data_IF_469415235606
#
_entry.id   IF_469415235606
#
_cell.length_a   1.000
_cell.length_b   1.000
_cell.length_c   1.000
_cell.angle_alpha   90.00
_cell.angle_beta   90.00
_cell.angle_gamma   90.00
#
_symmetry.space_group_name_H-M   'P 1'
#
loop_
_entity.id
_entity.type
_entity.pdbx_description
1 polymer ?
#
# COMPACT_ATOMS: atom_id res chain seq x y z
N UNK A 1 -15.99 19.02 -29.69
CA UNK A 1 -15.58 19.95 -28.37
C UNK A 1 -16.48 19.16 -27.42
N UNK A 2 -17.70 19.09 -27.78
CA UNK A 2 -18.80 18.46 -26.22
C UNK A 2 -18.16 16.70 -26.13
N UNK A 3 -18.05 15.87 -27.09
CA UNK A 3 -17.43 15.01 -27.14
C UNK A 3 -16.40 14.51 -26.02
N UNK A 4 -15.28 15.20 -26.44
CA UNK A 4 -13.81 15.47 -25.63
C UNK A 4 -14.01 15.82 -24.17
N UNK A 5 -14.86 17.24 -24.11
CA UNK A 5 -15.79 17.50 -22.26
C UNK A 5 -15.87 16.74 -22.10
N UNK A 6 -17.17 16.00 -21.99
CA UNK A 6 -17.65 14.44 -21.62
C UNK A 6 -16.71 13.45 -21.23
N UNK A 7 -15.87 12.71 -22.31
CA UNK A 7 -14.43 12.55 -21.82
C UNK A 7 -13.72 12.61 -20.63
N UNK A 8 -13.39 13.66 -20.69
CA UNK A 8 -12.71 14.32 -19.80
C UNK A 8 -12.93 14.62 -18.84
N UNK A 9 -14.34 14.20 -17.97
CA UNK A 9 -14.91 14.79 -16.85
C UNK A 9 -15.47 16.26 -16.49
N UNK A 10 -15.30 17.03 -17.71
CA UNK A 10 -15.49 18.39 -18.11
C UNK A 10 -14.52 19.28 -17.53
N UNK A 11 -13.39 18.56 -17.90
CA UNK A 11 -11.94 19.19 -17.77
C UNK A 11 -11.31 19.47 -18.93
N UNK A 12 -10.83 20.54 -19.38
CA UNK A 12 -10.45 20.76 -20.53
C UNK A 12 -9.01 21.88 -20.80
N UNK A 13 -7.87 21.60 -21.69
CA UNK A 13 -7.19 22.30 -21.47
C UNK A 13 -7.37 23.66 -22.57
N UNK A 14 -6.61 24.67 -22.60
CA UNK A 14 -6.52 25.80 -22.80
C UNK A 14 -6.35 25.79 -24.70
N UNK A 15 -5.39 24.64 -24.82
CA UNK A 15 -5.25 24.39 -26.20
C UNK A 15 -6.40 23.54 -26.81
N UNK A 16 -7.25 22.90 -25.83
CA UNK A 16 -8.19 22.28 -27.06
C UNK A 16 -9.25 22.91 -26.93
N UNK A 17 -9.58 23.98 -26.35
CA UNK A 17 -10.20 25.00 -26.56
C UNK A 17 -10.35 25.64 -27.27
N UNK A 18 -9.09 26.35 -27.47
CA UNK A 18 -8.33 27.35 -29.03
C UNK A 18 -8.75 26.31 -30.07
N UNK A 19 -8.49 25.07 -30.08
CA UNK A 19 -8.72 24.21 -31.60
C UNK A 19 -9.84 23.95 -31.40
N UNK A 20 -10.38 23.80 -30.65
CA UNK A 20 -11.80 23.71 -30.93
C UNK A 20 -12.75 24.74 -31.16
N UNK A 21 -12.19 25.84 -32.01
CA UNK A 21 -13.01 27.08 -32.25
C UNK A 21 -13.13 28.01 -31.34
N UNK A 22 -13.01 27.58 -30.18
CA UNK A 22 -12.95 29.04 -29.58
C UNK A 22 -12.10 30.11 -29.08
N UNK A 23 -12.62 31.49 -29.53
CA UNK A 23 -11.92 32.61 -29.45
C UNK A 23 -11.23 32.91 -27.62
N UNK A 24 -9.88 33.31 -28.50
CA UNK A 24 -9.55 34.21 -26.58
C UNK A 24 -10.07 34.97 -26.10
N UNK A 25 -10.87 35.89 -26.09
CA UNK A 25 -12.27 36.77 -25.67
C UNK A 25 -13.06 35.70 -25.36
N UNK A 26 -13.36 34.83 -25.86
CA UNK A 26 -14.86 34.31 -25.45
C UNK A 26 -14.25 33.00 -24.52
N UNK A 27 -12.63 32.72 -24.62
CA UNK A 27 -12.50 31.92 -23.15
C UNK A 27 -12.23 32.79 -22.05
N UNK A 28 -11.96 33.71 -21.58
CA UNK A 28 -11.57 35.05 -21.52
C UNK A 28 -13.10 35.66 -20.16
N UNK A 29 -14.01 35.73 -20.71
CA UNK A 29 -14.94 35.74 -20.92
C UNK A 29 -15.95 34.56 -19.92
N UNK A 30 -15.79 33.45 -20.14
CA UNK A 30 -16.41 31.91 -19.72
C UNK A 30 -15.24 31.93 -18.05
N UNK A 31 -13.89 32.64 -18.54
CA UNK A 31 -13.66 32.63 -16.64
C UNK A 31 -13.40 33.55 -16.10
N UNK A 32 -14.27 34.80 -16.24
CA UNK A 32 -14.22 36.06 -15.88
C UNK A 32 -14.80 35.76 -13.96
N UNK A 33 -14.66 36.57 -13.33
CA UNK A 33 -15.27 35.98 -12.08
C UNK A 33 -16.87 36.21 -12.09
N UNK A 34 -17.34 34.85 -11.18
CA UNK A 34 -18.79 34.34 -11.41
C UNK A 34 -19.03 34.08 -12.81
N UNK A 35 -17.94 33.72 -13.58
CA UNK A 35 -18.50 33.12 -14.99
C UNK A 35 -17.97 31.73 -14.70
N UNK A 36 -18.96 30.62 -15.67
CA UNK A 36 -19.65 29.84 -15.77
C UNK A 36 -18.04 28.80 -15.75
N UNK A 37 -17.23 28.91 -15.83
CA UNK A 37 -15.48 28.07 -16.01
C UNK A 37 -14.86 28.38 -14.95
N UNK A 38 -14.18 27.54 -14.49
CA UNK A 38 -13.31 27.47 -13.15
C UNK A 38 -11.81 27.11 -13.75
N UNK A 39 -10.69 28.28 -13.53
CA UNK A 39 -9.31 27.73 -13.72
C UNK A 39 -8.93 26.84 -12.45
N UNK A 40 -8.47 25.71 -12.89
CA UNK A 40 -7.94 24.39 -11.93
C UNK A 40 -6.05 24.63 -12.04
N UNK A 41 -5.95 24.88 -12.83
CA UNK A 41 -4.23 24.79 -13.56
C UNK A 41 -4.08 25.74 -14.25
N UNK A 42 -2.84 26.33 -14.20
CA UNK A 42 -2.24 27.10 -15.56
C UNK A 42 -2.89 26.46 -16.78
N UNK A 43 -3.47 26.79 -17.38
CA UNK A 43 -3.97 26.15 -18.59
C UNK A 43 -5.22 25.38 -18.60
N UNK A 44 -5.54 25.31 -17.50
CA UNK A 44 -6.72 23.89 -17.22
C UNK A 44 -7.73 24.28 -16.96
N UNK A 45 -9.00 24.37 -17.54
CA UNK A 45 -9.99 24.48 -16.72
C UNK A 45 -10.83 23.87 -16.49
N UNK A 46 -12.01 23.75 -15.46
CA UNK A 46 -13.60 23.47 -15.34
C UNK A 46 -14.50 23.69 -15.94
N UNK A 47 -15.20 22.77 -16.68
CA UNK A 47 -16.17 23.85 -17.61
C UNK A 47 -17.78 23.73 -16.55
N UNK A 48 -17.75 23.33 -15.30
CA UNK A 48 -19.03 23.17 -14.76
C UNK A 48 -18.53 23.69 -13.67
N UNK A 49 -19.68 23.88 -13.07
CA UNK A 49 -19.56 24.86 -11.28
C UNK A 49 -19.88 23.71 -10.08
N UNK A 50 -19.08 24.03 -9.48
CA UNK A 50 -18.73 23.53 -8.04
C UNK A 50 -17.30 22.93 -7.38
N UNK A 51 -17.14 22.44 -6.37
CA UNK A 51 -16.24 21.87 -5.90
C UNK A 51 -15.30 20.46 -7.03
N UNK A 52 -14.16 20.95 -7.57
CA UNK A 52 -13.89 19.21 -8.43
C UNK A 52 -13.71 18.20 -8.11
N UNK A 53 -13.96 17.10 -8.50
CA UNK A 53 -14.17 15.98 -8.15
C UNK A 53 -12.59 15.26 -7.99
N UNK A 54 -12.27 14.29 -7.11
CA UNK A 54 -11.39 13.75 -7.36
C UNK A 54 -11.06 13.29 -8.84
N UNK A 55 -11.78 12.94 -9.74
CA UNK A 55 -11.49 12.65 -11.30
C UNK A 55 -11.05 13.34 -11.97
N UNK A 56 -11.95 14.85 -11.62
CA UNK A 56 -11.37 15.90 -12.27
C UNK A 56 -10.24 16.61 -12.35
N UNK A 57 -9.80 16.49 -10.57
CA UNK A 57 -8.26 17.02 -10.52
C UNK A 57 -7.56 16.04 -11.02
N UNK A 58 -7.80 14.63 -10.90
CA UNK A 58 -6.55 13.75 -11.58
C UNK A 58 -6.66 14.06 -13.55
N UNK A 59 -7.84 14.53 -13.92
CA UNK A 59 -8.09 14.79 -15.48
C UNK A 59 -7.21 16.60 -15.25
N UNK A 60 -7.42 17.08 -14.87
CA UNK A 60 -6.73 18.34 -14.64
C UNK A 60 -4.73 17.99 -14.79
N UNK A 61 -4.78 17.29 -13.47
CA UNK A 61 -3.47 17.40 -13.67
C UNK A 61 -3.17 16.74 -14.45
N UNK A 62 -3.43 15.45 -15.46
CA UNK A 62 -2.75 14.96 -16.85
C UNK A 62 -2.77 16.16 -17.86
N UNK A 63 -3.68 16.92 -18.16
CA UNK A 63 -3.60 17.61 -18.93
C UNK A 63 -2.84 18.84 -18.75
N UNK A 64 -2.51 19.34 -17.72
CA UNK A 64 -1.17 19.81 -17.45
C UNK A 64 0.13 19.28 -17.53
N UNK A 65 0.04 18.08 -17.38
CA UNK A 65 1.64 17.64 -17.88
C UNK A 65 1.59 17.22 -19.06
N UNK A 66 0.46 17.19 -20.11
CA UNK A 66 0.21 16.96 -21.24
C UNK A 66 0.55 15.71 -22.41
N UNK A 67 0.71 15.31 -23.36
CA UNK A 67 -0.22 14.41 -23.75
C UNK A 67 0.46 13.08 -23.41
N UNK A 68 2.04 12.85 -22.92
CA UNK A 68 2.29 11.46 -22.45
C UNK A 68 2.15 11.39 -21.15
N UNK A 69 1.91 12.26 -20.25
CA UNK A 69 1.81 12.44 -18.79
C UNK A 69 0.96 11.08 -18.00
N UNK A 70 1.15 11.00 -17.08
CA UNK A 70 1.04 8.83 -16.62
C UNK A 70 1.02 9.35 -14.96
N UNK A 71 -0.29 9.73 -14.30
CA UNK A 71 -0.93 9.54 -12.71
C UNK A 71 -0.19 8.57 -11.86
N UNK A 72 0.30 9.09 -11.37
CA UNK A 72 1.12 8.10 -10.46
C UNK A 72 1.19 7.90 -9.36
N UNK A 73 1.91 7.19 -8.54
CA UNK A 73 1.99 7.45 -6.56
C UNK A 73 0.36 6.94 -5.80
N UNK A 74 -0.02 8.03 -4.78
CA UNK A 74 -1.20 7.16 -4.64
C UNK A 74 -2.75 7.38 -5.07
N UNK A 75 -2.64 8.24 -6.25
CA UNK A 75 -3.56 8.54 -6.98
C UNK A 75 -3.87 7.07 -7.85
N UNK A 76 -2.87 6.84 -8.27
CA UNK A 76 -2.74 5.41 -9.20
C UNK A 76 -3.29 4.41 -8.37
N UNK A 77 -2.54 4.20 -6.96
CA UNK A 77 -2.81 3.27 -6.40
C UNK A 77 -4.49 3.16 -6.31
N UNK A 78 -5.12 4.43 -5.89
CA UNK A 78 -6.48 4.51 -5.30
C UNK A 78 -7.52 4.64 -6.46
N UNK A 79 -6.69 3.92 -7.92
CA UNK A 79 -7.63 4.22 -8.95
C UNK A 79 -7.73 2.43 -8.86
N UNK A 80 -6.56 1.72 -8.43
CA UNK A 80 -6.39 0.44 -8.33
C UNK A 80 -7.29 -0.34 -7.26
N UNK A 81 -7.75 0.56 -6.68
CA UNK A 81 -8.12 0.41 -4.82
C UNK A 81 -7.00 -0.38 -4.19
N UNK A 82 -6.50 -0.04 -4.44
CA UNK A 82 -5.07 -0.26 -3.51
C UNK A 82 -5.06 1.03 -2.02
N UNK A 83 -4.13 0.29 -0.98
CA UNK A 83 -4.06 0.95 0.25
C UNK A 83 -2.88 2.36 -0.34
N UNK A 84 -2.82 3.47 -0.08
CA UNK A 84 -2.67 5.22 -0.83
C UNK A 84 -2.38 6.08 0.31
N UNK A 85 -1.45 6.31 0.63
CA UNK A 85 -1.03 7.43 1.38
C UNK A 85 -1.88 8.57 1.41
N UNK A 86 -2.39 8.72 2.22
CA UNK A 86 -3.19 10.38 2.49
C UNK A 86 -2.51 11.12 1.98
N UNK A 87 -3.02 11.98 1.25
CA UNK A 87 -2.31 13.32 0.46
C UNK A 87 -3.46 13.91 -0.60
N UNK A 88 -3.65 15.23 -0.56
CA UNK A 88 -4.21 16.21 -1.69
C UNK A 88 -3.33 16.13 -3.24
N UNK A 89 -1.83 15.86 -2.88
CA UNK A 89 -0.99 16.15 -3.71
C UNK A 89 -1.08 14.88 -5.41
N UNK A 90 -1.63 15.31 -6.01
CA UNK A 90 -1.60 14.33 -7.79
C UNK A 90 -0.21 14.17 -7.74
N UNK A 91 0.30 13.07 -8.10
CA UNK A 91 1.84 12.94 -8.45
C UNK A 91 1.46 12.42 -10.30
N UNK A 92 2.55 13.13 -10.85
CA UNK A 92 2.21 12.73 -12.75
C UNK A 92 3.60 12.49 -12.61
N UNK A 93 3.62 11.26 -13.57
CA UNK A 93 5.28 10.96 -14.56
C UNK A 93 4.81 11.97 -15.85
N UNK A 94 6.22 12.70 -15.96
CA UNK A 94 6.23 13.26 -17.26
C UNK A 94 7.53 13.08 -18.35
N UNK A 95 7.29 12.94 -19.46
CA UNK A 95 9.08 12.89 -20.22
C UNK A 95 9.42 13.85 -19.75
N UNK A 96 11.19 13.43 -20.14
CA UNK A 96 12.24 14.64 -19.56
C UNK A 96 12.43 16.06 -20.38
N UNK A 97 11.85 15.95 -21.10
CA UNK A 97 11.68 17.14 -21.94
C UNK A 97 10.37 18.41 -21.94
N UNK A 98 9.47 17.74 -20.94
CA UNK A 98 8.74 18.61 -20.52
C UNK A 98 9.28 19.87 -19.34
N UNK A 99 9.06 21.28 -19.83
CA UNK A 99 9.93 22.41 -18.73
C UNK A 99 8.75 22.54 -17.70
N UNK A 100 7.73 22.08 -17.58
CA UNK A 100 6.52 22.84 -16.97
C UNK A 100 6.87 22.15 -15.06
N UNK A 101 6.15 23.04 -14.35
CA UNK A 101 6.82 22.99 -12.63
C UNK A 101 5.57 22.40 -12.56
N UNK A 102 5.91 21.83 -11.11
CA UNK A 102 4.84 21.73 -10.51
C UNK A 102 3.93 22.62 -9.35
N UNK A 103 2.52 22.89 -9.54
CA UNK A 103 2.17 23.89 -9.19
C UNK A 103 0.64 23.23 -8.33
N UNK A 104 0.16 23.77 -7.65
CA UNK A 104 -1.12 23.75 -7.12
C UNK A 104 -1.11 22.38 -6.42
N UNK A 105 -1.94 21.45 -6.72
CA UNK A 105 -1.95 20.56 -5.79
C UNK A 105 -1.26 19.33 -7.48
N UNK A 106 -0.68 19.45 -8.18
CA UNK A 106 0.03 18.71 -9.30
C UNK A 106 1.63 18.99 -8.93
N UNK A 107 2.04 17.49 -8.21
CA UNK A 107 3.90 17.12 -8.50
C UNK A 107 3.73 16.59 -9.69
N UNK A 108 4.99 17.05 -10.09
CA UNK A 108 5.26 16.82 -11.72
C UNK A 108 6.86 16.08 -11.67
N UNK A 109 6.98 15.06 -11.85
CA UNK A 109 8.09 14.17 -11.71
C UNK A 109 8.66 13.44 -13.01
N UNK A 110 9.55 14.35 -13.55
CA UNK A 110 10.56 14.11 -14.94
C UNK A 110 11.00 12.69 -14.75
N UNK A 111 11.03 11.71 -15.67
CA UNK A 111 11.54 10.52 -15.75
C UNK A 111 11.55 9.98 -17.51
N UNK A 112 12.87 9.46 -17.21
CA UNK A 112 13.39 8.96 -18.72
C UNK A 112 12.74 7.56 -18.38
N UNK A 113 12.18 6.97 -18.09
CA UNK A 113 11.66 5.50 -17.55
C UNK A 113 9.79 6.04 -17.81
N UNK A 114 9.21 6.12 -18.59
CA UNK A 114 7.45 6.34 -18.66
C UNK A 114 7.61 4.98 -18.51
N UNK A 115 5.72 4.72 -17.94
CA UNK A 115 5.79 2.85 -17.61
C UNK A 115 4.91 2.91 -19.27
N UNK A 116 4.86 1.35 -18.85
CA UNK A 116 3.51 1.16 -20.38
C UNK A 116 2.29 1.20 -19.46
N UNK A 117 1.52 1.64 -20.50
CA UNK A 117 0.24 1.44 -19.57
C UNK A 117 -1.13 0.53 -20.40
N UNK A 118 -2.03 0.08 -19.43
CA UNK A 118 -2.98 -0.37 -20.66
C UNK A 118 -3.96 0.18 -21.50
N UNK A 119 -3.32 1.52 -21.53
CA UNK A 119 -4.48 2.21 -22.44
C UNK A 119 -4.92 3.74 -21.35
N UNK A 120 -5.73 4.75 -22.08
CA UNK A 120 -6.68 5.88 -21.39
C UNK A 120 -7.27 5.50 -20.90
N UNK A 121 -7.92 4.82 -19.70
CA UNK A 121 -9.28 4.78 -19.44
C UNK A 121 -9.72 6.31 -19.05
N UNK A 122 -10.89 6.74 -19.83
CA UNK A 122 -11.79 8.12 -19.87
C UNK A 122 -10.54 8.77 -20.34
N UNK A 123 -9.35 8.96 -21.07
CA UNK A 123 -8.31 10.18 -21.74
C UNK A 123 -7.30 9.99 -20.67
N UNK A 124 -7.31 9.62 -19.37
CA UNK A 124 -6.25 9.58 -17.88
C UNK A 124 -5.62 7.92 -18.06
N UNK A 125 -4.05 8.10 -18.15
CA UNK A 125 -2.96 7.14 -18.10
C UNK A 125 -2.62 7.36 -16.82
N UNK A 126 -3.00 5.50 -16.09
CA UNK A 126 -2.51 5.75 -14.63
C UNK A 126 -1.16 4.66 -14.91
N UNK A 127 -0.30 4.89 -14.08
CA UNK A 127 1.31 3.94 -13.56
C UNK A 127 0.64 2.91 -12.97
N UNK A 128 0.91 1.42 -13.90
CA UNK A 128 0.96 -0.18 -13.52
C UNK A 128 1.08 -0.09 -11.71
N UNK A 129 0.12 -1.16 -11.27
CA UNK A 129 0.46 -1.16 -9.54
C UNK A 129 1.85 -0.73 -8.95
N UNK A 130 2.42 -1.51 -9.50
CA UNK A 130 4.48 -2.21 -9.11
C UNK A 130 4.92 -0.66 -8.99
N UNK A 131 4.94 0.19 -10.50
CA UNK A 131 5.40 1.37 -10.46
C UNK A 131 4.58 2.30 -9.58
N UNK A 132 3.37 2.52 -9.63
CA UNK A 132 2.86 3.20 -8.64
C UNK A 132 2.53 2.98 -6.91
N UNK A 133 3.04 1.91 -6.76
CA UNK A 133 3.83 1.39 -5.46
C UNK A 133 4.74 1.70 -4.99
N UNK A 134 5.89 1.82 -5.88
CA UNK A 134 7.29 1.85 -5.67
C UNK A 134 7.26 3.39 -6.16
N UNK A 135 7.06 4.43 -6.83
CA UNK A 135 7.02 5.86 -6.69
C UNK A 135 6.43 6.46 -5.48
N UNK A 136 5.55 5.80 -4.67
CA UNK A 136 4.32 6.17 -3.26
C UNK A 136 5.69 6.53 -2.22
N UNK A 137 6.23 4.69 -2.31
CA UNK A 137 6.96 4.76 -1.66
C UNK A 137 8.05 5.49 -1.67
N UNK A 138 9.08 5.97 -2.29
CA UNK A 138 10.61 6.40 -2.57
C UNK A 138 9.68 7.92 -2.22
N UNK A 139 8.51 8.52 -2.46
CA UNK A 139 8.04 9.89 -1.57
C UNK A 139 7.56 9.89 -0.47
N UNK A 140 7.36 8.68 0.57
CA UNK A 140 7.23 8.68 2.05
C UNK A 140 8.78 8.62 2.91
N UNK A 141 8.49 9.09 3.74
CA UNK A 141 9.46 9.10 4.95
C UNK A 141 9.07 8.68 5.74
N UNK A 142 7.82 7.76 6.59
CA UNK A 142 7.33 7.34 7.36
C UNK A 142 7.00 5.70 6.88
N UNK A 143 8.30 4.32 7.62
CA UNK A 143 7.88 3.63 7.20
C UNK A 143 7.27 2.59 7.44
N UNK A 144 5.93 2.96 7.97
CA UNK A 144 5.01 2.51 8.48
C UNK A 144 4.02 2.60 7.30
N UNK A 145 4.17 4.15 6.57
CA UNK A 145 2.79 4.27 5.41
C UNK A 145 3.58 3.37 4.39
N UNK A 146 4.53 3.46 3.93
CA UNK A 146 5.58 2.77 2.87
C UNK A 146 4.91 1.30 3.15
N UNK A 147 5.11 0.16 4.29
CA UNK A 147 4.77 -1.21 4.54
C UNK A 147 3.35 -1.29 4.30
N UNK A 148 2.22 -0.32 4.49
CA UNK A 148 1.14 -0.42 4.03
C UNK A 148 0.86 -0.61 2.61
N UNK A 149 1.66 0.43 2.16
CA UNK A 149 1.66 0.40 0.94
C UNK A 149 1.85 -0.72 -0.13
N UNK A 150 2.75 -0.98 0.27
CA UNK A 150 3.74 -2.06 -0.63
C UNK A 150 3.34 -3.19 0.11
N UNK A 151 3.06 -3.60 1.31
CA UNK A 151 2.00 -4.84 1.76
C UNK A 151 1.08 -5.13 1.06
N UNK A 152 -0.06 -3.57 1.16
CA UNK A 152 -1.44 -3.39 0.43
C UNK A 152 -1.40 -3.91 -1.09
N UNK A 153 -0.35 -3.39 -1.98
CA UNK A 153 0.01 -3.91 -3.37
C UNK A 153 0.16 -5.02 -3.70
N UNK A 154 1.24 -5.92 -2.92
CA UNK A 154 1.57 -7.44 -2.89
C UNK A 154 0.11 -7.89 -2.78
N UNK A 155 -0.43 -7.65 -1.54
CA UNK A 155 -1.57 -8.55 -0.56
C UNK A 155 -2.64 -8.87 -1.86
N UNK A 156 -3.14 -7.69 -2.64
CA UNK A 156 -4.56 -7.33 -3.10
C UNK A 156 -4.05 -8.13 -4.57
N UNK A 157 -5.29 -8.78 -4.95
CA UNK A 157 -5.41 -9.60 -6.59
C UNK A 157 -5.43 -8.03 -7.40
N UNK A 158 -5.48 -7.05 -7.37
CA UNK A 158 -5.53 -5.91 -8.23
C UNK A 158 -3.88 -5.15 -8.25
N UNK A 159 -2.97 -5.94 -7.16
CA UNK A 159 -1.68 -5.38 -6.94
C UNK A 159 -0.88 -5.75 -8.26
N UNK A 160 0.07 -6.05 -7.23
CA UNK A 160 1.45 -6.67 -7.90
C UNK A 160 2.15 -7.64 -7.43
N UNK A 161 3.12 -8.61 -7.78
CA UNK A 161 3.79 -9.62 -7.45
C UNK A 161 4.73 -9.15 -6.64
N UNK A 162 6.09 -9.52 -5.44
CA UNK A 162 6.97 -8.89 -5.04
C UNK A 162 8.10 -8.56 -6.67
N UNK A 163 7.93 -9.62 -6.87
CA UNK A 163 8.78 -9.95 -8.23
C UNK A 163 9.01 -8.55 -9.05
N UNK A 164 7.14 -7.99 -9.59
CA UNK A 164 7.56 -6.71 -10.28
C UNK A 164 7.85 -5.67 -9.43
N UNK A 165 7.88 -5.18 -8.59
CA UNK A 165 8.46 -4.05 -7.42
C UNK A 165 9.53 -4.68 -7.43
N UNK A 166 10.56 -5.72 -7.33
CA UNK A 166 11.92 -5.74 -7.44
C UNK A 166 12.43 -5.24 -8.22
N UNK A 167 11.56 -5.20 -9.80
CA UNK A 167 11.95 -5.16 -11.41
C UNK A 167 12.28 -3.47 -11.62
N UNK A 168 11.08 -2.82 -10.88
CA UNK A 168 10.87 -1.36 -10.43
C UNK A 168 12.26 -0.74 -9.52
N UNK A 169 12.18 -1.69 -8.31
CA UNK A 169 12.97 -0.87 -7.77
C UNK A 169 14.45 -1.14 -8.21
N UNK A 170 15.16 -2.03 -9.03
CA UNK A 170 16.45 -2.18 -10.02
C UNK A 170 16.45 -0.97 -10.94
N UNK A 171 15.23 -0.96 -11.71
CA UNK A 171 15.57 0.20 -12.92
C UNK A 171 14.96 1.23 -11.98
N UNK A 172 14.36 1.48 -11.10
CA UNK A 172 14.60 3.15 -10.16
C UNK A 172 15.73 3.55 -9.94
N UNK A 173 15.82 4.92 -9.11
CA UNK A 173 16.60 5.46 -8.74
C UNK A 173 17.19 4.55 -7.76
N UNK A 174 18.34 4.99 -6.90
CA UNK A 174 19.01 4.29 -5.78
C UNK A 174 18.68 4.78 -4.80
N UNK A 175 19.20 6.63 -4.96
CA UNK A 175 18.62 7.97 -3.98
C UNK A 175 17.56 7.68 -3.12
N UNK A 176 17.62 7.77 -2.38
CA UNK A 176 15.90 7.50 -1.59
C UNK A 176 14.82 6.27 -1.33
N UNK A 177 15.37 5.34 -2.60
CA UNK A 177 14.46 4.10 -2.18
C UNK A 177 14.82 3.10 -1.12
N UNK A 178 15.94 3.45 0.13
CA UNK A 178 16.26 2.53 1.52
C UNK A 178 14.95 2.30 1.95
N UNK A 179 14.17 2.90 2.07
CA UNK A 179 12.44 2.81 2.85
C UNK A 179 12.26 1.62 1.60
N UNK A 180 11.75 1.40 0.41
CA UNK A 180 11.19 0.65 -0.36
C UNK A 180 12.35 -0.94 -0.48
N UNK A 181 13.64 -0.69 -0.10
CA UNK A 181 14.36 -2.02 -0.45
C UNK A 181 14.19 -2.30 0.88
N UNK A 182 13.87 -2.12 2.34
CA UNK A 182 14.18 -2.87 3.42
C UNK A 182 12.43 -2.89 3.10
N UNK A 183 11.33 -2.43 2.91
CA UNK A 183 9.97 -3.32 3.06
C UNK A 183 9.90 -3.92 2.02
N UNK A 184 10.27 -3.93 1.14
CA UNK A 184 10.15 -5.22 -0.01
C UNK A 184 10.71 -6.67 0.49
N UNK A 185 12.23 -6.24 1.03
CA UNK A 185 13.20 -7.74 2.06
C UNK A 185 11.63 -8.10 2.69
N UNK A 186 11.23 -7.17 3.76
CA UNK A 186 10.69 -7.85 4.69
C UNK A 186 9.18 -8.57 4.44
N UNK A 187 8.54 -7.94 2.80
CA UNK A 187 7.20 -8.78 1.87
C UNK A 187 8.02 -10.11 1.82
N UNK A 188 9.14 -9.84 0.92
CA UNK A 188 9.74 -11.13 0.20
C UNK A 188 10.30 -12.50 1.30
N UNK A 189 10.43 -12.00 2.44
CA UNK A 189 10.80 -12.87 3.78
C UNK A 189 9.39 -13.56 4.42
N UNK A 190 7.91 -12.91 3.77
CA UNK A 190 6.93 -13.09 4.30
C UNK A 190 6.23 -12.15 5.51
N UNK A 191 6.13 -11.56 5.41
CA UNK A 191 5.95 -10.10 6.28
C UNK A 191 4.36 -9.43 5.44
N UNK A 192 3.22 -10.10 6.32
CA UNK A 192 1.91 -9.81 4.81
C UNK A 192 1.46 -8.27 5.96
N UNK A 193 1.92 -7.30 6.47
CA UNK A 193 1.23 -6.43 7.35
C UNK A 193 2.42 -5.27 7.73
N UNK A 194 2.17 -4.48 8.13
CA UNK A 194 3.09 -3.09 9.31
C UNK A 194 2.65 -3.54 10.33
N UNK A 195 2.12 -4.05 10.91
CA UNK A 195 1.96 -4.45 12.57
C UNK A 195 2.61 -5.85 12.59
N UNK A 196 2.69 -6.70 11.69
CA UNK A 196 3.52 -7.95 11.46
C UNK A 196 4.96 -7.77 11.66
N UNK A 197 5.03 -6.40 10.39
CA UNK A 197 7.13 -5.91 10.25
C UNK A 197 7.50 -4.75 11.73
N UNK A 198 6.18 -4.45 12.23
CA UNK A 198 6.67 -3.93 13.65
C UNK A 198 6.92 -5.09 14.87
N UNK A 199 6.26 -6.25 14.94
CA UNK A 199 6.52 -7.45 15.65
C UNK A 199 7.80 -8.05 15.03
N UNK A 200 8.28 -8.19 14.25
CA UNK A 200 9.61 -8.68 13.47
C UNK A 200 10.66 -7.86 13.87
N UNK A 201 10.50 -6.48 13.76
CA UNK A 201 11.53 -5.55 14.23
C UNK A 201 12.08 -5.40 15.86
N UNK A 202 10.43 -5.87 16.73
CA UNK A 202 10.72 -5.44 18.21
C UNK A 202 11.49 -7.22 18.34
N UNK A 203 11.00 -8.21 17.83
CA UNK A 203 11.63 -9.66 17.92
C UNK A 203 12.72 -9.43 17.87
N UNK A 204 13.42 -8.96 17.40
CA UNK A 204 14.84 -8.98 16.92
C UNK A 204 15.51 -8.12 18.72
N UNK A 205 15.07 -7.30 18.78
CA UNK A 205 15.26 -6.60 20.29
C UNK A 205 15.19 -7.15 21.53
N UNK A 206 14.44 -8.82 21.17
CA UNK A 206 14.38 -9.58 22.26
C UNK A 206 15.09 -10.11 22.88
N UNK A 207 16.37 -10.57 21.47
CA UNK A 207 17.51 -11.52 21.86
C UNK A 207 17.10 -13.09 21.67
N UNK A 208 15.48 -13.37 21.80
CA UNK A 208 15.36 -14.92 21.38
C UNK A 208 15.47 -15.37 20.12
N UNK A 209 15.04 -16.54 19.76
CA UNK A 209 15.28 -17.09 18.41
C UNK A 209 14.49 -16.47 17.59
N UNK A 210 14.84 -15.72 16.04
CA UNK A 210 13.78 -15.81 15.53
C UNK A 210 12.08 -17.03 15.03
N UNK A 211 11.20 -16.37 15.29
CA UNK A 211 9.95 -17.20 15.28
C UNK A 211 9.90 -17.57 13.60
N UNK A 212 8.73 -18.26 13.58
CA UNK A 212 8.42 -18.62 12.33
C UNK A 212 7.13 -17.44 12.41
N UNK A 213 7.50 -16.65 10.87
CA UNK A 213 6.15 -16.11 10.57
C UNK A 213 4.99 -16.30 9.68
N UNK A 214 4.02 -16.10 9.93
CA UNK A 214 2.59 -16.54 9.58
C UNK A 214 2.47 -18.36 9.31
N UNK A 215 3.34 -19.00 9.76
CA UNK A 215 2.97 -20.76 9.53
C UNK A 215 1.87 -20.98 9.78
N UNK A 216 1.48 -21.93 8.70
CA UNK A 216 0.46 -22.63 8.92
C UNK A 216 0.40 -23.93 9.94
N UNK A 217 -0.04 -23.67 10.77
CA UNK A 217 -0.30 -25.03 12.09
C UNK A 217 -1.02 -26.24 12.10
N UNK A 218 -0.46 -27.38 11.72
CA UNK A 218 -1.73 -28.49 11.89
C UNK A 218 -0.93 -29.74 12.90
N UNK A 219 -2.07 -29.92 13.47
CA UNK A 219 -2.01 -31.37 14.01
C UNK A 219 -1.58 -32.61 12.99
N UNK A 220 -1.03 -34.04 14.53
CA UNK A 220 -0.45 -34.84 13.32
C UNK A 220 -1.48 -35.94 12.39
N UNK A 221 -2.60 -35.50 12.65
CA UNK A 221 -3.79 -36.05 11.79
C UNK A 221 -4.22 -34.96 10.57
N UNK A 222 -3.33 -34.07 10.44
CA UNK A 222 -3.56 -33.00 8.98
C UNK A 222 -4.47 -32.21 8.96
N UNK A 223 -5.45 -31.90 10.43
CA UNK A 223 -6.35 -30.57 10.68
C UNK A 223 -5.68 -29.61 10.62
N UNK A 224 -5.82 -29.14 10.10
CA UNK A 224 -5.50 -26.75 10.20
C UNK A 224 -5.93 -26.32 11.60
N UNK A 225 -4.76 -26.28 12.54
CA UNK A 225 -5.10 -24.98 13.75
C UNK A 225 -5.04 -23.80 13.27
N UNK A 226 -4.54 -23.06 12.62
CA UNK A 226 -4.72 -22.00 12.16
C UNK A 226 -3.37 -21.21 11.77
N UNK A 227 -2.91 -20.05 11.90
CA UNK A 227 -2.05 -19.52 10.54
C UNK A 227 -1.78 -18.54 12.01
N UNK A 228 -0.90 -18.23 13.50
CA UNK A 228 -0.39 -16.94 13.89
C UNK A 228 0.33 -16.47 12.99
N UNK A 229 0.67 -14.83 13.53
CA UNK A 229 1.80 -13.54 13.03
C UNK A 229 2.94 -14.49 13.21
N UNK A 230 3.66 -15.15 14.32
CA UNK A 230 4.18 -15.72 15.28
C UNK A 230 4.41 -16.82 15.72
N UNK A 231 5.19 -17.62 14.93
CA UNK A 231 5.13 -18.82 16.23
C UNK A 231 6.45 -19.44 16.57
N UNK A 232 6.80 -19.85 17.89
CA UNK A 232 8.09 -19.90 18.03
C UNK A 232 7.61 -22.08 18.80
N UNK A 233 8.18 -23.12 17.91
CA UNK A 233 7.65 -24.57 18.48
C UNK A 233 8.31 -24.86 20.21
N UNK A 234 9.65 -24.78 20.06
CA UNK A 234 10.39 -24.86 20.92
C UNK A 234 9.62 -24.31 22.62
N UNK A 235 8.98 -23.53 22.05
CA UNK A 235 8.17 -22.55 23.09
C UNK A 235 6.68 -23.07 23.45
N UNK A 236 5.84 -23.65 22.15
CA UNK A 236 4.70 -23.48 21.84
C UNK A 236 3.87 -22.12 22.19
N UNK A 237 4.21 -21.25 21.87
CA UNK A 237 4.09 -19.91 21.42
C UNK A 237 3.50 -19.23 20.20
N UNK A 238 2.40 -18.90 20.18
CA UNK A 238 1.66 -18.12 19.33
C UNK A 238 1.37 -16.79 19.73
N UNK A 239 2.14 -15.87 18.69
CA UNK A 239 1.60 -14.69 18.73
C UNK A 239 0.92 -13.71 17.90
N UNK A 240 -0.41 -13.46 18.29
CA UNK A 240 -1.35 -12.57 17.12
C UNK A 240 -0.97 -11.08 17.22
N UNK A 241 -1.03 -10.19 16.33
CA UNK A 241 -1.40 -8.86 16.57
C UNK A 241 -2.52 -8.47 15.88
N UNK A 242 -3.19 -8.21 16.82
CA UNK A 242 -4.93 -7.40 16.68
C UNK A 242 -5.15 -6.55 15.63
N UNK A 243 -4.81 -6.31 14.33
CA UNK A 243 -5.07 -5.11 13.61
C UNK A 243 -6.41 -4.59 13.30
N UNK A 244 -6.98 -5.28 13.39
CA UNK A 244 -8.37 -5.07 13.44
C UNK A 244 -9.13 -3.80 14.58
N UNK A 245 -9.43 -2.84 13.53
CA UNK A 245 -10.09 -1.70 14.25
C UNK A 245 -11.74 -2.57 14.45
N UNK A 246 -12.11 -2.17 15.78
CA UNK A 246 -13.54 -2.15 16.51
C UNK A 246 -14.73 -2.48 15.54
N UNK A 247 -14.93 -3.39 14.51
CA UNK A 247 -15.80 -3.43 13.72
C UNK A 247 -16.10 -4.96 13.03
N UNK A 248 -15.92 -5.83 14.16
CA UNK A 248 -16.14 -7.34 13.60
C UNK A 248 -17.59 -7.43 13.85
N UNK A 249 -17.84 -8.24 12.71
CA UNK A 249 -19.22 -8.56 12.55
C UNK A 249 -19.19 -9.74 13.44
N UNK A 250 -20.67 -10.23 14.17
CA UNK A 250 -20.79 -11.43 15.03
C UNK A 250 -20.04 -12.67 15.04
N UNK A 251 -20.06 -12.71 13.26
CA UNK A 251 -19.21 -14.15 12.63
C UNK A 251 -18.00 -14.09 12.24
N UNK A 252 -17.15 -12.83 12.61
CA UNK A 252 -16.08 -12.96 12.74
C UNK A 252 -15.58 -12.88 14.08
N UNK A 253 -16.46 -12.51 15.03
CA UNK A 253 -15.66 -12.81 16.29
C UNK A 253 -15.84 -13.91 16.72
N UNK A 254 -16.74 -15.13 16.53
CA UNK A 254 -17.03 -16.63 16.62
C UNK A 254 -15.79 -17.29 15.96
N UNK A 255 -15.53 -17.10 15.10
CA UNK A 255 -14.64 -17.62 14.04
C UNK A 255 -13.17 -17.24 15.05
N UNK A 256 -13.35 -16.11 15.33
CA UNK A 256 -11.83 -15.94 16.36
C UNK A 256 -12.17 -16.55 17.52
N UNK A 257 -12.91 -16.61 17.65
CA UNK A 257 -12.89 -17.36 19.44
C UNK A 257 -13.15 -18.91 19.38
N UNK A 258 -13.63 -19.82 18.49
CA UNK A 258 -13.21 -20.78 17.72
C UNK A 258 -11.87 -21.41 17.72
N UNK A 259 -11.01 -19.96 17.01
CA UNK A 259 -9.44 -20.26 16.86
C UNK A 259 -8.71 -20.34 18.22
N UNK A 260 -9.22 -19.44 18.93
CA UNK A 260 -8.76 -19.60 20.25
C UNK A 260 -8.79 -20.85 21.12
N UNK A 261 -10.09 -20.96 21.45
CA UNK A 261 -9.98 -22.24 21.85
C UNK A 261 -9.85 -23.39 21.36
N UNK A 262 -9.62 -24.30 19.80
CA UNK A 262 -8.38 -24.53 18.89
C UNK A 262 -6.98 -24.77 19.59
N UNK A 263 -6.51 -23.51 19.51
CA UNK A 263 -5.06 -23.45 20.37
C UNK A 263 -4.83 -23.66 21.51
N UNK A 264 -6.01 -23.01 22.57
CA UNK A 264 -6.33 -24.01 23.60
C UNK A 264 -6.08 -24.95 24.20
N UNK A 265 -6.89 -25.89 23.23
CA UNK A 265 -7.01 -27.30 23.48
C UNK A 265 -5.99 -27.96 23.20
N UNK A 266 -4.66 -27.11 22.28
CA UNK A 266 -3.63 -28.30 22.18
C UNK A 266 -2.35 -27.37 22.90
N UNK A 267 -2.93 -27.07 24.09
CA UNK A 267 -1.80 -26.28 25.24
C UNK A 267 -1.06 -25.00 24.45
N UNK A 268 -1.11 -24.69 22.90
CA UNK A 268 -0.57 -23.46 22.72
C UNK A 268 -0.75 -21.99 23.54
N UNK A 269 0.19 -21.74 23.78
CA UNK A 269 -0.28 -20.07 24.78
C UNK A 269 0.15 -19.38 23.52
N UNK A 270 -1.44 -18.68 23.72
CA UNK A 270 -1.59 -17.49 22.69
C UNK A 270 -1.17 -16.33 22.82
N UNK A 271 -0.15 -15.40 23.07
CA UNK A 271 0.00 -13.94 23.21
C UNK A 271 -0.82 -12.80 21.93
N UNK A 272 -2.04 -12.34 22.71
CA UNK A 272 -2.29 -11.15 21.77
C UNK A 272 -1.95 -9.34 21.85
N UNK A 273 -1.27 -9.26 21.18
CA UNK A 273 -1.05 -7.70 20.93
C UNK A 273 -1.36 -6.96 19.80
N UNK A 274 -1.60 -5.52 20.39
CA UNK A 274 -2.21 -4.29 19.72
C UNK A 274 -0.98 -3.68 19.05
N UNK A 275 -1.43 -3.69 17.75
CA UNK A 275 -0.72 -2.44 16.83
C UNK A 275 0.28 -1.12 18.27
N UNK A 276 -0.98 -1.07 18.74
CA UNK A 276 -0.47 0.57 19.83
C UNK A 276 0.52 -0.30 20.49
N UNK A 277 0.53 -1.32 21.01
CA UNK A 277 1.83 -2.10 22.00
C UNK A 277 2.86 -1.86 21.55
N UNK A 278 2.83 -2.57 20.20
CA UNK A 278 4.09 -2.79 19.63
C UNK A 278 5.08 -1.27 19.37
N UNK A 279 4.61 -0.17 19.47
CA UNK A 279 4.53 1.19 18.99
C UNK A 279 5.10 1.78 20.49
N UNK A 280 4.35 2.06 21.83
CA UNK A 280 4.34 2.55 22.33
C UNK A 280 4.74 2.25 24.08
N UNK A 281 4.71 0.92 23.80
CA UNK A 281 5.02 -0.08 25.05
C UNK A 281 6.24 -0.61 24.48
N UNK A 282 7.28 -0.58 23.80
CA UNK A 282 7.83 -1.36 23.33
C UNK A 282 8.67 -2.29 24.56
N UNK A 283 9.09 -1.73 25.64
CA UNK A 283 9.10 -2.20 26.82
C UNK A 283 8.54 -3.29 27.24
N UNK A 284 7.43 -2.92 27.77
CA UNK A 284 6.33 -3.74 28.27
C UNK A 284 6.21 -5.47 27.04
N UNK A 285 6.27 -5.45 25.93
CA UNK A 285 5.98 -5.59 25.16
C UNK A 285 7.14 -6.90 24.66
N UNK A 286 8.32 -6.48 24.75
CA UNK A 286 10.02 -7.33 25.10
C UNK A 286 9.76 -8.26 26.71
N UNK A 287 9.15 -7.98 27.54
CA UNK A 287 9.34 -8.29 28.49
C UNK A 287 8.55 -9.54 28.87
N UNK A 288 6.95 -9.20 27.72
CA UNK A 288 5.99 -10.42 27.58
C UNK A 288 6.32 -11.47 27.00
N UNK A 289 7.12 -10.98 26.09
CA UNK A 289 7.46 -11.84 24.91
C UNK A 289 8.85 -13.07 25.61
N UNK A 290 9.26 -12.34 26.32
CA UNK A 290 10.31 -13.13 26.65
C UNK A 290 10.57 -14.19 28.06
N UNK A 291 9.20 -13.85 28.68
CA UNK A 291 8.34 -14.53 30.04
C UNK A 291 7.87 -15.79 29.55
N UNK A 292 6.89 -14.95 28.10
CA UNK A 292 6.10 -16.34 27.40
C UNK A 292 6.91 -17.25 27.03
N UNK A 293 7.84 -16.96 26.63
CA UNK A 293 9.08 -17.95 25.82
C UNK A 293 9.67 -18.69 26.46
N UNK A 294 10.40 -18.19 27.85
CA UNK A 294 10.75 -18.38 28.88
C UNK A 294 9.88 -19.88 29.32
N UNK A 295 8.75 -19.36 29.92
CA UNK A 295 7.58 -20.65 30.42
C UNK A 295 7.34 -21.44 29.48
N UNK A 296 7.34 -21.30 27.95
CA UNK A 296 6.82 -22.27 27.15
C UNK A 296 8.18 -23.39 27.15
N UNK A 297 9.25 -23.16 26.88
CA UNK A 297 10.13 -23.98 27.08
C UNK A 297 10.84 -25.23 28.49
N UNK A 298 9.80 -24.20 29.38
CA UNK A 298 10.11 -25.48 30.21
C UNK A 298 9.39 -26.97 29.83
N UNK A 299 7.84 -26.71 29.11
CA UNK A 299 7.18 -27.70 29.45
C UNK A 299 7.29 -28.35 28.23
N UNK A 300 6.59 -29.60 28.03
CA UNK A 300 7.00 -30.86 26.95
C UNK A 300 6.40 -30.22 25.64
N UNK A 301 7.38 -30.48 24.67
CA UNK A 301 7.33 -29.61 22.94
C UNK A 301 5.39 -30.35 22.50
N UNK A 302 5.38 -29.54 22.12
CA UNK A 302 3.92 -29.79 21.36
C UNK A 302 4.10 -30.69 20.07
N UNK A 303 3.08 -31.59 19.62
CA UNK A 303 3.56 -32.33 18.45
C UNK A 303 2.90 -31.72 17.07
N UNK A 304 3.22 -30.59 16.70
CA UNK A 304 2.08 -29.53 16.01
C UNK A 304 3.68 -29.27 14.75
N UNK A 305 2.86 -29.75 13.60
CA UNK A 305 3.66 -29.48 12.39
C UNK A 305 3.35 -27.84 11.48
N UNK A 306 4.50 -27.26 11.61
CA UNK A 306 4.12 -25.79 11.39
C UNK A 306 5.01 -25.88 10.14
N UNK A 307 4.48 -25.21 9.04
CA UNK A 307 4.48 -25.28 7.11
C UNK A 307 4.81 -23.41 7.28
N UNK A 308 5.63 -23.43 6.95
CA UNK A 308 6.18 -21.43 6.52
C UNK A 308 5.35 -21.25 5.03
N UNK A 309 4.86 -19.86 5.05
CA UNK A 309 3.91 -19.80 4.29
C UNK A 309 5.08 -19.20 2.76
N UNK A 310 6.46 -19.29 3.03
CA UNK A 310 7.25 -18.91 1.93
C UNK A 310 7.95 -19.87 1.40
N UNK A 311 6.99 -19.84 0.30
CA UNK A 311 7.94 -20.97 -0.76
C UNK A 311 9.00 -21.31 -1.22
N UNK A 312 10.10 -20.37 -0.72
CA UNK A 312 11.50 -20.66 -0.30
C UNK A 312 11.80 -21.21 0.52
N UNK A 313 11.57 -20.85 1.99
CA UNK A 313 11.80 -21.89 3.11
C UNK A 313 11.57 -23.48 3.15
N UNK A 314 11.18 -24.39 2.11
CA UNK A 314 10.76 -25.42 1.98
C UNK A 314 11.01 -26.45 3.30
N UNK A 315 10.83 -25.68 4.68
CA UNK A 315 11.27 -26.53 6.03
C UNK A 315 9.89 -26.80 6.86
N UNK A 316 9.65 -28.03 6.74
CA UNK A 316 8.82 -28.82 7.74
C UNK A 316 9.45 -28.67 9.36
N UNK A 317 8.97 -27.68 9.87
CA UNK A 317 9.74 -27.92 11.37
C UNK A 317 8.50 -28.55 12.18
N UNK A 318 9.09 -29.96 12.53
CA UNK A 318 8.63 -30.86 13.78
C UNK A 318 8.42 -30.60 14.77
#
# INVERSE_FOLDING_TARGET
>A
MRAVVEKQAFVVSREQVLSGGMSRHALAHRLRSGGPWRRLLPGVYLTVTGTPTRVQRETAAALYGGPWSVVTGGAALSYYRLPAPATELIDVLVPLQVQRRSVGFVRLHRTGRMPVTLGPTAGLAYAPPARAAADAALWLRDLRQARAVIAGAVQSRHGCTPDELADELRAGPVRGSALLRRVLAEVSDGVRSAPEAELRDLVKKTGLPMPLFNPRLYLPNGTLLGCPDAWWPEAGLAVEVDSRRWHLSPEDWERTMDRHARFGEQAIVTLHLTPHQLRVDQAAVIAKLRNAYHAGTTRPRLNITALSSDPKAGMVVK
#
